data_IF_798581226166
#
_entry.id   IF_798581226166
#
_cell.length_a   1.000
_cell.length_b   1.000
_cell.length_c   1.000
_cell.angle_alpha   90.00
_cell.angle_beta   90.00
_cell.angle_gamma   90.00
#
_symmetry.space_group_name_H-M   'P 1'
#
loop_
_entity.id
_entity.type
_entity.pdbx_description
1 polymer ?
#
# COMPACT_ATOMS: atom_id res chain seq x y z
N UNK A 1 27.06 -8.90 -21.29
CA UNK A 1 25.87 -8.30 -21.22
C UNK A 1 25.69 -8.52 -19.63
N UNK A 2 25.21 -7.59 -19.00
CA UNK A 2 24.29 -7.41 -17.66
C UNK A 2 23.62 -7.33 -17.32
N UNK A 3 22.34 -8.14 -17.22
CA UNK A 3 20.66 -8.37 -17.29
C UNK A 3 20.64 -7.19 -16.02
N UNK A 4 20.51 -6.23 -16.30
CA UNK A 4 19.76 -5.00 -14.93
C UNK A 4 18.83 -5.94 -14.55
N UNK A 5 18.47 -6.67 -13.54
CA UNK A 5 17.35 -7.05 -13.09
C UNK A 5 16.61 -5.79 -12.75
N UNK A 6 15.32 -5.47 -13.98
CA UNK A 6 14.08 -5.32 -13.89
C UNK A 6 13.57 -5.22 -12.54
N UNK A 7 13.65 -3.64 -11.53
CA UNK A 7 12.82 -4.18 -10.42
C UNK A 7 11.59 -4.86 -11.08
N UNK A 8 10.42 -5.42 -9.94
CA UNK A 8 9.77 -5.96 -10.86
C UNK A 8 8.23 -4.39 -10.83
N UNK A 9 7.11 -4.45 -11.08
CA UNK A 9 6.32 -3.15 -11.25
C UNK A 9 5.80 -3.46 -9.81
N UNK A 10 4.65 -2.20 -9.31
CA UNK A 10 3.99 -2.19 -7.97
C UNK A 10 3.33 -3.67 -7.72
N UNK A 11 2.56 -3.47 -8.69
CA UNK A 11 1.22 -4.62 -9.31
C UNK A 11 2.02 -5.95 -9.35
N UNK A 12 3.47 -5.98 -9.79
CA UNK A 12 3.65 -7.33 -9.72
C UNK A 12 4.09 -8.14 -8.26
N UNK A 13 4.72 -6.70 -7.42
CA UNK A 13 5.20 -6.80 -5.74
C UNK A 13 4.10 -6.87 -5.28
N UNK A 14 2.58 -6.81 -5.56
CA UNK A 14 1.57 -6.53 -4.41
C UNK A 14 1.04 -8.53 -4.74
N UNK A 15 1.15 -8.68 -5.80
CA UNK A 15 0.93 -9.92 -6.34
C UNK A 15 1.49 -11.18 -5.69
N UNK A 16 2.58 -11.16 -5.95
CA UNK A 16 3.84 -11.99 -5.08
C UNK A 16 3.71 -11.69 -3.25
N UNK A 17 3.41 -10.42 -3.02
CA UNK A 17 2.79 -10.58 -1.57
C UNK A 17 1.67 -11.34 -0.83
N UNK A 18 0.67 -10.98 -2.26
CA UNK A 18 -0.45 -12.13 -2.02
C UNK A 18 -0.96 -13.36 -2.04
N UNK A 19 0.64 -13.63 -2.93
CA UNK A 19 0.30 -15.32 -2.65
C UNK A 19 1.05 -15.99 -1.76
N UNK A 20 2.44 -15.47 -1.37
CA UNK A 20 3.17 -15.00 0.15
C UNK A 20 2.22 -15.55 1.58
N UNK A 21 1.36 -14.54 1.23
CA UNK A 21 0.05 -14.08 2.44
C UNK A 21 -1.05 -15.77 2.29
N UNK A 22 -1.62 -15.75 1.49
CA UNK A 22 -2.26 -17.26 0.78
C UNK A 22 -1.69 -18.56 1.21
N UNK A 23 -0.01 -18.51 1.06
CA UNK A 23 0.91 -19.84 1.29
C UNK A 23 0.70 -20.14 2.82
N UNK A 24 1.21 -18.66 3.31
CA UNK A 24 1.38 -18.78 5.29
C UNK A 24 0.37 -18.90 5.93
N UNK A 25 -1.24 -18.92 5.28
CA UNK A 25 -2.21 -18.97 5.77
C UNK A 25 -2.84 -20.59 5.75
N UNK A 26 -2.27 -21.15 4.53
CA UNK A 26 -2.65 -22.43 4.58
C UNK A 26 -1.95 -23.47 5.62
N UNK A 27 -0.97 -22.92 6.31
CA UNK A 27 -0.61 -23.50 7.13
C UNK A 27 0.42 -24.92 7.08
N UNK A 28 0.47 -24.75 6.10
CA UNK A 28 1.07 -26.88 6.04
C UNK A 28 2.52 -26.45 4.94
N UNK A 29 2.90 -25.43 5.40
CA UNK A 29 4.55 -24.90 5.28
C UNK A 29 5.41 -25.27 6.37
N UNK A 30 6.89 -26.35 6.39
CA UNK A 30 7.45 -26.14 7.04
C UNK A 30 8.14 -24.82 7.63
N UNK A 31 8.65 -24.88 8.96
CA UNK A 31 8.98 -24.01 9.77
C UNK A 31 9.79 -22.91 8.83
N UNK A 32 10.88 -23.72 8.28
CA UNK A 32 12.11 -22.88 7.55
C UNK A 32 11.57 -22.16 6.19
N UNK A 33 10.43 -22.86 5.42
CA UNK A 33 9.79 -22.27 4.35
C UNK A 33 9.04 -21.06 5.18
N UNK A 34 8.35 -21.31 5.74
CA UNK A 34 7.41 -20.06 6.27
C UNK A 34 8.00 -19.17 6.79
N UNK A 35 9.51 -19.27 7.31
CA UNK A 35 10.24 -18.27 7.95
C UNK A 35 10.59 -17.21 6.35
N UNK A 36 11.30 -17.94 5.63
CA UNK A 36 11.76 -17.62 4.10
C UNK A 36 10.80 -16.93 3.44
N UNK A 37 9.42 -16.94 3.62
CA UNK A 37 8.24 -16.65 2.87
C UNK A 37 7.78 -15.40 3.69
N UNK A 38 7.84 -15.60 5.15
CA UNK A 38 7.50 -14.20 5.85
C UNK A 38 8.77 -13.13 5.87
N UNK A 39 10.53 -13.39 5.47
CA UNK A 39 11.39 -12.54 5.18
C UNK A 39 10.89 -11.81 3.87
N UNK A 40 10.63 -12.75 2.45
CA UNK A 40 9.96 -11.86 1.07
C UNK A 40 9.02 -11.14 1.52
N UNK A 41 8.20 -11.36 2.50
CA UNK A 41 6.56 -10.29 2.24
C UNK A 41 6.99 -9.35 2.88
N UNK A 42 7.56 -9.55 4.20
CA UNK A 42 8.55 -7.86 4.38
C UNK A 42 9.36 -7.46 3.92
N UNK A 43 10.01 -7.58 2.68
CA UNK A 43 10.60 -7.34 1.87
C UNK A 43 9.94 -6.49 0.55
N UNK A 44 8.85 -7.33 0.27
CA UNK A 44 8.02 -6.90 -0.86
C UNK A 44 6.98 -5.71 -0.37
N UNK A 45 6.55 -5.81 1.44
CA UNK A 45 5.72 -4.84 2.03
C UNK A 45 6.93 -3.56 1.70
N UNK A 46 7.94 -3.53 1.75
CA UNK A 46 9.23 -2.14 2.06
C UNK A 46 9.09 -1.66 0.51
N UNK A 47 8.69 -2.34 -0.61
CA UNK A 47 9.39 -2.17 -1.67
C UNK A 47 8.01 -1.63 -2.78
N UNK A 48 6.74 -2.09 -1.95
CA UNK A 48 5.36 -1.28 -2.61
C UNK A 48 5.36 -0.14 -1.56
N UNK A 49 5.23 0.00 -0.57
CA UNK A 49 5.63 1.73 0.10
C UNK A 49 7.28 2.35 -0.42
N UNK A 50 7.86 2.12 -0.90
CA UNK A 50 8.71 3.29 -1.76
C UNK A 50 8.23 3.31 -2.84
N UNK A 51 7.60 2.30 -3.16
CA UNK A 51 6.78 3.18 -4.87
C UNK A 51 6.08 3.94 -4.51
N UNK A 52 4.71 3.51 -3.25
CA UNK A 52 3.53 4.26 -3.43
C UNK A 52 4.11 6.12 -2.69
N UNK A 53 5.13 6.01 -2.16
CA UNK A 53 6.03 7.39 -1.84
C UNK A 53 6.45 7.98 -2.87
N UNK A 54 7.10 7.21 -3.56
CA UNK A 54 7.80 8.00 -4.76
C UNK A 54 6.47 8.46 -5.87
N UNK A 55 5.59 7.80 -6.02
CA UNK A 55 4.50 7.82 -6.77
C UNK A 55 3.79 9.21 -6.42
N UNK A 56 3.28 9.45 -4.67
CA UNK A 56 2.71 10.70 -4.51
C UNK A 56 3.43 11.48 -4.44
N UNK A 57 5.06 11.85 -4.42
CA UNK A 57 5.61 13.10 -4.49
C UNK A 57 5.95 12.97 -6.01
N UNK A 58 5.97 12.12 -6.86
CA UNK A 58 5.73 12.94 -8.27
C UNK A 58 4.59 13.74 -8.53
N UNK A 59 3.26 13.06 -7.52
CA UNK A 59 2.32 13.95 -8.10
C UNK A 59 2.01 14.69 -7.32
N UNK A 60 2.99 15.14 -6.12
CA UNK A 60 2.83 16.43 -5.44
C UNK A 60 3.93 17.33 -6.24
N UNK A 61 4.99 17.26 -6.65
CA UNK A 61 5.88 18.16 -7.99
C UNK A 61 5.02 18.64 -9.26
N UNK A 62 4.27 17.73 -9.91
CA UNK A 62 3.57 17.51 -10.78
C UNK A 62 1.92 18.87 -10.65
N UNK A 63 1.51 18.69 -9.31
CA UNK A 63 0.81 19.41 -8.85
C UNK A 63 0.94 20.85 -8.73
N UNK A 64 1.94 20.64 -7.59
CA UNK A 64 3.03 22.39 -7.60
C UNK A 64 3.25 22.81 -8.94
N UNK A 65 3.88 22.18 -9.87
CA UNK A 65 4.01 22.78 -11.33
C UNK A 65 3.18 23.38 -12.33
N UNK A 66 1.97 22.62 -11.72
CA UNK A 66 0.43 22.97 -12.68
C UNK A 66 -0.34 24.57 -12.16
N UNK A 67 0.62 25.00 -10.70
CA UNK A 67 -0.39 26.23 -10.08
C UNK A 67 -1.45 26.22 -9.20
N UNK A 68 -2.03 25.29 -9.26
CA UNK A 68 -3.23 24.89 -8.36
C UNK A 68 -3.88 24.03 -7.62
N UNK A 69 -3.63 23.51 -6.36
CA UNK A 69 -3.86 23.04 -5.23
C UNK A 69 -3.89 23.52 -3.84
N UNK A 70 -5.01 23.62 -3.00
CA UNK A 70 -4.93 23.67 -1.94
C UNK A 70 -4.66 22.20 -1.39
N UNK A 71 -3.79 21.82 -0.22
CA UNK A 71 -3.85 20.62 0.97
C UNK A 71 -4.97 20.57 1.49
N UNK A 72 -6.27 19.96 1.27
CA UNK A 72 -7.37 19.81 2.09
C UNK A 72 -6.14 18.74 2.79
N UNK A 73 -6.83 18.98 4.74
CA UNK A 73 -6.38 17.13 5.36
C UNK A 73 -7.65 16.50 4.93
N UNK A 74 -6.59 15.22 4.71
CA UNK A 74 -7.73 13.79 4.82
C UNK A 74 -8.63 13.38 5.92
N UNK A 75 -9.51 13.98 6.26
CA UNK A 75 -10.34 13.84 7.45
C UNK A 75 -10.47 12.02 7.62
N UNK A 76 -9.88 11.18 8.39
CA UNK A 76 -10.03 9.85 8.22
C UNK A 76 -11.58 9.65 9.13
N UNK A 77 -12.17 10.98 9.85
CA UNK A 77 -13.02 10.21 11.01
C UNK A 77 -14.42 11.27 10.08
N UNK A 78 -15.04 11.44 8.63
CA UNK A 78 -16.32 11.62 8.29
C UNK A 78 -17.15 10.30 8.43
N UNK A 79 -16.89 9.49 9.60
CA UNK A 79 -18.00 8.40 9.85
C UNK A 79 -19.22 8.83 11.03
N UNK A 80 -20.33 8.90 11.25
CA UNK A 80 -21.12 9.11 12.35
C UNK A 80 -21.51 9.96 12.90
N UNK A 81 -21.80 11.28 12.94
CA UNK A 81 -22.75 11.53 13.51
C UNK A 81 -24.06 11.98 13.09
N UNK A 82 -24.93 11.10 12.43
CA UNK A 82 -26.45 11.30 11.93
C UNK A 82 -26.89 12.12 13.15
N UNK A 83 -27.07 13.42 13.40
CA UNK A 83 -27.94 14.45 13.38
C UNK A 83 -29.39 13.95 13.35
N UNK A 84 -30.10 12.93 13.81
CA UNK A 84 -31.20 12.60 13.84
C UNK A 84 -32.13 13.54 14.91
N UNK A 85 -32.44 14.31 14.46
CA UNK A 85 -33.41 15.61 15.33
C UNK A 85 -34.64 14.71 16.20
N UNK A 86 -34.47 15.59 17.66
CA UNK A 86 -35.21 15.37 18.31
C UNK A 86 -36.38 16.67 18.14
N UNK A 87 -37.38 17.07 17.11
CA UNK A 87 -38.12 17.45 17.04
C UNK A 87 -39.16 17.78 18.51
N UNK A 88 -39.41 18.84 18.52
CA UNK A 88 -41.00 19.27 19.27
C UNK A 88 -41.47 18.50 20.74
N UNK A 89 -41.26 19.23 21.68
CA UNK A 89 -41.96 19.15 22.77
C UNK A 89 -41.88 20.58 23.91
#
# INVERSE_FOLDING_TARGET
MAAKKKSATFEEALEELEQLVERLEAGDLPLEDALADFERGVKLTRECQQKLASAEQKVKVLMEESGSIRELPFDANDGDSDNYGAEDA
#
